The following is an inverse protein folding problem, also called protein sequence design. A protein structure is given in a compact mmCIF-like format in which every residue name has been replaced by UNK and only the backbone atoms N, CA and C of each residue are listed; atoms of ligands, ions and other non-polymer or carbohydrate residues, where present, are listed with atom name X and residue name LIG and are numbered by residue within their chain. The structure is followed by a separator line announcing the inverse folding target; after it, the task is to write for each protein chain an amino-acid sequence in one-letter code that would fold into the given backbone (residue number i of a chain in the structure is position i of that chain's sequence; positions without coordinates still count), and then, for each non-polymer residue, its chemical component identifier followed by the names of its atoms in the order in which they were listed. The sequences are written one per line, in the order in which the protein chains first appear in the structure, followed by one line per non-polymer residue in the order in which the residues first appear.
data_IF_384407036492
#
_entry.id   IF_384407036492
#
_cell.length_a   1.000
_cell.length_b   1.000
_cell.length_c   1.000
_cell.angle_alpha   90.00
_cell.angle_beta   90.00
_cell.angle_gamma   90.00
#
_symmetry.space_group_name_H-M   'P 1'
#
loop_
_entity.id
_entity.type
_entity.pdbx_description
1 polymer ?
#
# COMPACT_ATOMS: atom_id res chain seq x y z
N UNK A 1 -17.14 -4.01 0.12
CA UNK A 1 -16.21 -4.01 0.80
C UNK A 1 -15.18 -3.42 0.00
N UNK A 2 -14.61 -4.02 -1.13
CA UNK A 2 -13.46 -3.52 -1.95
C UNK A 2 -13.45 -1.94 -2.57
N UNK A 3 -14.44 -1.33 -2.58
CA UNK A 3 -14.81 -0.04 -2.95
C UNK A 3 -14.47 1.08 -2.25
N UNK A 4 -14.62 0.99 -1.13
CA UNK A 4 -14.44 1.27 0.22
C UNK A 4 -12.83 1.68 1.00
N UNK A 5 -12.03 0.62 0.51
CA UNK A 5 -10.29 0.86 0.67
C UNK A 5 -9.57 1.97 -0.48
N UNK A 6 -10.78 1.81 -1.54
CA UNK A 6 -9.89 2.87 -3.06
C UNK A 6 -10.38 4.16 -2.37
N UNK A 7 -11.74 4.39 -1.70
CA UNK A 7 -12.08 5.97 -1.37
C UNK A 7 -11.14 6.25 -0.27
N UNK A 8 -10.83 5.72 0.87
CA UNK A 8 -9.76 5.63 2.06
C UNK A 8 -8.22 6.50 1.35
N UNK A 9 -8.09 5.63 0.12
CA UNK A 9 -6.74 6.16 -0.44
C UNK A 9 -6.79 7.22 -1.54
N UNK A 10 -7.88 7.65 -1.88
CA UNK A 10 -8.09 8.46 -2.65
C UNK A 10 -7.79 9.91 -1.41
N UNK A 11 -8.76 9.90 -0.55
CA UNK A 11 -9.04 11.00 0.46
C UNK A 11 -7.75 11.44 1.05
N UNK A 12 -6.23 10.56 1.20
CA UNK A 12 -4.91 10.66 1.54
C UNK A 12 -4.63 12.37 1.06
N UNK A 13 -5.14 12.06 -0.39
CA UNK A 13 -4.46 12.46 -1.51
C UNK A 13 -4.69 14.52 -1.04
N UNK A 14 -5.86 14.93 -0.36
CA UNK A 14 -6.30 16.25 -0.02
C UNK A 14 -5.32 17.26 0.96
N UNK A 15 -4.94 15.72 1.58
CA UNK A 15 -4.15 16.38 2.83
C UNK A 15 -2.50 16.76 2.40
N UNK A 16 -2.06 16.07 0.67
CA UNK A 16 -0.86 16.44 0.60
C UNK A 16 -0.94 17.64 0.18
N UNK A 17 -1.78 18.45 -0.87
CA UNK A 17 -2.15 19.44 -1.96
C UNK A 17 -2.32 20.90 -0.33
N UNK A 18 -3.01 20.29 0.14
CA UNK A 18 -2.92 21.50 1.85
C UNK A 18 -1.42 22.05 2.40
N UNK A 19 -0.87 20.85 2.62
CA UNK A 19 0.59 21.44 2.58
C UNK A 19 1.45 21.67 2.36
N UNK A 20 1.30 22.07 0.53
CA UNK A 20 1.61 22.33 -0.46
C UNK A 20 2.19 24.21 -0.37
N UNK A 21 1.58 24.66 0.34
CA UNK A 21 1.20 26.29 0.45
C UNK A 21 2.30 27.30 1.49
N UNK A 22 2.88 26.73 2.21
CA UNK A 22 3.98 27.14 3.54
C UNK A 22 5.22 27.68 2.96
N UNK A 23 5.50 29.08 2.86
CA UNK A 23 7.28 29.16 2.93
C UNK A 23 7.77 29.32 3.47
N UNK A 24 9.02 28.55 2.67
CA UNK A 24 10.51 28.03 2.88
C UNK A 24 11.11 28.68 4.43
N UNK A 25 11.60 27.80 5.29
CA UNK A 25 12.90 27.04 5.55
C UNK A 25 13.16 26.05 5.53
N UNK A 26 12.57 25.11 5.17
CA UNK A 26 13.13 23.75 5.69
C UNK A 26 11.81 22.79 5.43
N UNK A 27 11.84 21.64 5.57
CA UNK A 27 10.88 20.46 5.76
C UNK A 27 10.32 20.87 6.43
N UNK A 28 8.91 21.54 6.90
CA UNK A 28 8.07 21.43 8.04
C UNK A 28 8.20 19.73 8.73
N UNK A 29 7.81 20.26 10.10
CA UNK A 29 7.38 19.05 10.86
C UNK A 29 6.52 18.67 10.25
N UNK A 30 4.76 18.77 9.61
CA UNK A 30 4.23 18.43 8.85
C UNK A 30 4.98 17.81 7.61
N UNK A 31 5.45 18.16 7.16
CA UNK A 31 6.03 17.56 5.73
C UNK A 31 6.75 16.32 5.93
N UNK A 32 7.45 16.10 7.73
CA UNK A 32 8.11 14.71 7.67
C UNK A 32 7.21 13.64 8.39
N UNK A 33 5.94 14.44 9.15
CA UNK A 33 4.94 13.89 9.35
C UNK A 33 4.19 13.26 8.33
N UNK A 34 3.88 13.70 6.70
CA UNK A 34 3.21 13.10 5.91
C UNK A 34 4.23 12.10 5.48
N UNK A 35 5.28 12.44 4.99
CA UNK A 35 6.63 11.25 4.16
C UNK A 35 6.20 10.30 5.50
N UNK A 36 6.47 9.95 6.28
CA UNK A 36 6.36 9.44 7.84
C UNK A 36 5.03 8.49 7.30
N UNK A 37 3.86 9.29 7.83
CA UNK A 37 3.10 8.61 7.80
C UNK A 37 2.69 7.52 6.30
N UNK A 38 2.94 8.07 4.91
CA UNK A 38 2.99 7.44 3.84
C UNK A 38 4.28 6.26 3.63
N UNK A 39 5.11 6.23 4.48
CA UNK A 39 5.80 5.23 4.52
C UNK A 39 6.06 4.07 5.52
N UNK A 40 4.97 4.46 6.47
CA UNK A 40 4.11 3.57 7.58
C UNK A 40 3.16 2.54 6.41
N UNK A 41 2.67 3.27 5.72
CA UNK A 41 1.79 2.90 5.00
C UNK A 41 1.93 1.74 3.90
N UNK A 42 3.43 2.29 3.25
CA UNK A 42 3.88 1.80 2.44
C UNK A 42 4.40 0.18 3.35
N UNK A 43 4.85 0.16 4.46
CA UNK A 43 5.89 -1.01 5.02
C UNK A 43 4.41 -1.77 5.61
N UNK A 44 3.61 -1.53 5.98
CA UNK A 44 1.91 -2.39 6.48
C UNK A 44 1.42 -2.57 5.43
N UNK A 45 1.00 -2.53 4.57
CA UNK A 45 1.13 -2.96 3.26
C UNK A 45 1.60 -3.84 2.80
N UNK A 46 2.95 -3.74 2.68
CA UNK A 46 4.34 -4.37 1.31
C UNK A 46 4.52 -5.55 2.35
N UNK A 47 4.21 -6.23 3.09
CA UNK A 47 4.48 -7.60 4.17
C UNK A 47 3.27 -8.11 3.97
N UNK A 48 1.53 -8.14 3.62
CA UNK A 48 0.52 -8.67 3.25
C UNK A 48 0.86 -8.75 1.67
N UNK A 49 1.18 -7.38 0.89
CA UNK A 49 1.25 -7.52 -0.38
C UNK A 49 2.23 -8.65 -0.84
N UNK A 50 3.52 -8.90 0.25
CA UNK A 50 4.80 -10.24 -0.78
C UNK A 50 4.09 -11.28 0.26
N UNK A 51 3.36 -11.26 0.96
CA UNK A 51 2.87 -12.66 1.29
C UNK A 51 1.74 -13.51 0.27
N UNK A 52 0.96 -12.32 -0.59
CA UNK A 52 0.37 -12.58 -1.83
C UNK A 52 0.90 -12.92 -2.68
N UNK A 53 1.85 -12.20 -3.03
CA UNK A 53 2.80 -12.34 -3.87
C UNK A 53 3.58 -13.59 -4.17
N UNK A 54 4.25 -13.88 -2.73
CA UNK A 54 4.70 -15.46 -2.99
C UNK A 54 4.18 -16.49 -2.96
N UNK A 55 2.22 -16.18 -2.69
CA UNK A 55 1.42 -17.38 -2.68
C UNK A 55 1.61 -17.48 -4.02
N UNK A 56 1.36 -16.44 -4.99
CA UNK A 56 0.10 -16.61 -6.01
C UNK A 56 1.85 -16.84 -7.21
N UNK A 57 3.00 -16.48 -6.84
CA UNK A 57 4.32 -17.24 -7.92
C UNK A 57 4.20 -18.84 -7.30
N UNK A 58 3.74 -19.01 -6.29
CA UNK A 58 3.95 -20.60 -5.71
C UNK A 58 2.70 -21.48 -6.23
N UNK A 59 1.07 -20.74 -6.71
CA UNK A 59 0.05 -21.49 -7.32
C UNK A 59 0.89 -21.15 -8.69
N UNK A 60 1.23 -20.35 -9.21
CA UNK A 60 1.95 -20.56 -10.53
C UNK A 60 2.27 -21.71 -10.91
N UNK A 61 3.54 -22.10 -10.29
CA UNK A 61 4.42 -23.06 -10.29
C UNK A 61 3.98 -24.52 -9.92
N UNK A 62 3.23 -24.21 -8.88
CA UNK A 62 2.48 -25.57 -8.50
C UNK A 62 1.54 -26.67 -9.86
N UNK A 63 2.20 -27.77 -10.12
CA UNK A 63 1.77 -28.42 -11.11
C UNK A 63 0.28 -28.84 -10.96
N UNK A 64 -0.47 -29.12 -11.75
CA UNK A 64 -1.81 -28.99 -11.25
C UNK A 64 -1.87 -30.71 -10.73
N UNK A 65 -2.09 -31.25 -9.82
CA UNK A 65 -2.57 -32.28 -9.27
C UNK A 65 -3.68 -32.72 -9.73
N UNK A 66 -3.25 -34.00 -11.29
CA UNK A 66 -3.82 -34.67 -11.71
C UNK A 66 -4.59 -35.46 -10.23
N UNK A 67 -5.93 -35.30 -10.49
CA UNK A 67 -7.24 -35.66 -9.38
C UNK A 67 -7.37 -37.40 -10.00
N UNK A 68 -6.74 -37.79 -9.12
CA UNK A 68 -7.02 -39.21 -9.72
C UNK A 68 -8.16 -39.63 -9.12
N UNK A 69 -8.94 -39.57 -9.79
CA UNK A 69 -10.50 -40.50 -9.44
C UNK A 69 -10.32 -41.67 -9.30
N UNK A 70 -10.71 -42.14 -7.62
CA UNK A 70 -11.20 -43.44 -7.60
C UNK A 70 -12.13 -43.01 -6.43
#
# INVERSE_FOLDING_TARGET
MMKILLWMVAGSASAAYAATGAPSEGAGLLTYCFVGFFALIIVFQFVPAMILFAGMIKGLFSHPEKTSVK
#
